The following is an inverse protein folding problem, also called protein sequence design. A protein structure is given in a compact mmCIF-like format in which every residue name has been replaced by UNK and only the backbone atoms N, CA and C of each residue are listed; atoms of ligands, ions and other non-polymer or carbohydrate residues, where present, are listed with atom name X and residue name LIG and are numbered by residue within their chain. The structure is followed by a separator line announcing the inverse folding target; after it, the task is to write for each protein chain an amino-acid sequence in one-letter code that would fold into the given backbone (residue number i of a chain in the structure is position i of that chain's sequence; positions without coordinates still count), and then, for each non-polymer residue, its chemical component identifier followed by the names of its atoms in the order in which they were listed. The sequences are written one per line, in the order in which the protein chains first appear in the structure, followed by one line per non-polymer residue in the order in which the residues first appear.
data_IF_366814738591
#
_entry.id   IF_366814738591
#
_cell.length_a   1.000
_cell.length_b   1.000
_cell.length_c   1.000
_cell.angle_alpha   90.00
_cell.angle_beta   90.00
_cell.angle_gamma   90.00
#
_symmetry.space_group_name_H-M   'P 1'
#
loop_
_entity.id
_entity.type
_entity.pdbx_description
1 polymer ?
#
# COMPACT_ATOMS: atom_id res chain seq x y z
N UNK A 1 -14.35 -16.86 4.68
CA UNK A 1 -14.51 -16.30 6.01
C UNK A 1 -14.31 -14.65 6.09
N UNK A 2 -16.26 -14.73 6.64
CA UNK A 2 -16.29 -13.30 6.58
C UNK A 2 -15.77 -12.58 8.28
N UNK A 3 -14.88 -11.66 8.34
CA UNK A 3 -14.97 -11.07 9.31
C UNK A 3 -16.05 -10.09 9.73
N UNK A 4 -16.52 -10.92 10.78
CA UNK A 4 -17.35 -9.80 11.55
C UNK A 4 -16.94 -9.16 12.42
N UNK A 5 -16.95 -7.58 11.98
CA UNK A 5 -16.73 -6.63 12.68
C UNK A 5 -18.06 -6.72 14.32
N UNK A 6 -17.38 -7.03 15.10
CA UNK A 6 -17.83 -7.54 16.56
C UNK A 6 -17.95 -5.90 16.85
N UNK A 7 -19.57 -5.87 16.80
CA UNK A 7 -19.87 -4.51 17.64
C UNK A 7 -19.88 -4.07 18.98
N UNK A 8 -18.17 -3.42 19.21
CA UNK A 8 -18.19 -3.25 20.56
C UNK A 8 -19.30 -2.02 21.12
N UNK A 9 -19.68 -2.85 21.93
CA UNK A 9 -20.97 -2.35 22.47
C UNK A 9 -20.66 -0.51 23.19
N UNK A 10 -19.69 -0.34 23.30
CA UNK A 10 -19.08 0.77 24.40
C UNK A 10 -18.82 1.68 23.18
N UNK A 11 -18.11 1.68 22.00
CA UNK A 11 -17.87 2.38 21.18
C UNK A 11 -18.46 2.75 20.08
N UNK A 12 -19.46 4.05 19.96
CA UNK A 12 -19.93 4.38 19.07
C UNK A 12 -19.67 4.53 17.98
N UNK A 13 -18.81 5.80 17.25
CA UNK A 13 -17.95 5.41 16.16
C UNK A 13 -16.44 6.06 16.42
N UNK A 14 -15.59 5.33 15.04
CA UNK A 14 -14.14 6.20 15.42
C UNK A 14 -13.66 6.91 14.07
N UNK A 15 -13.36 7.50 14.07
CA UNK A 15 -12.61 8.35 12.78
C UNK A 15 -11.34 8.49 12.84
N UNK A 16 -10.41 8.11 11.94
CA UNK A 16 -9.36 8.10 11.77
C UNK A 16 -9.10 9.52 10.45
N UNK A 17 -8.86 10.42 11.04
CA UNK A 17 -8.46 11.66 9.94
C UNK A 17 -6.78 11.84 9.59
N UNK A 18 -6.78 11.58 8.35
CA UNK A 18 -5.28 11.75 7.96
C UNK A 18 -5.56 13.96 8.30
N UNK A 19 -4.42 13.81 8.35
CA UNK A 19 -4.37 15.49 8.50
C UNK A 19 -3.91 15.98 7.20
N UNK A 20 -4.79 16.20 6.56
CA UNK A 20 -4.00 16.62 4.97
C UNK A 20 -2.89 17.87 4.82
N UNK A 21 -1.67 17.08 4.76
CA UNK A 21 -0.50 18.02 4.36
C UNK A 21 -0.71 18.32 3.04
N UNK A 22 -1.70 18.16 2.27
CA UNK A 22 -1.84 18.65 0.75
C UNK A 22 -3.06 18.00 0.26
N UNK A 23 -4.09 17.06 0.66
CA UNK A 23 -4.69 16.42 0.47
C UNK A 23 -4.54 15.35 -0.74
N UNK A 24 -3.41 14.73 -0.35
CA UNK A 24 -2.53 13.45 -1.27
C UNK A 24 -3.86 12.15 -1.03
N UNK A 25 -3.87 11.64 -2.42
CA UNK A 25 -4.66 10.35 -1.82
C UNK A 25 -3.84 9.30 -2.12
N UNK A 26 -2.06 9.37 -2.07
CA UNK A 26 -0.83 8.64 -2.65
C UNK A 26 0.23 9.12 -1.92
N UNK A 27 1.09 8.23 -1.17
CA UNK A 27 2.49 8.48 -0.60
C UNK A 27 3.25 7.70 -1.37
N UNK A 28 4.89 7.87 -0.79
CA UNK A 28 6.19 7.59 -1.80
C UNK A 28 6.94 6.96 0.07
N UNK A 29 7.51 6.28 -0.82
CA UNK A 29 8.50 5.91 0.44
C UNK A 29 9.68 7.37 1.20
N UNK A 30 10.12 7.04 2.39
CA UNK A 30 9.98 8.31 3.42
C UNK A 30 9.00 9.61 3.30
N UNK A 31 7.89 9.36 3.06
CA UNK A 31 6.91 10.16 3.41
C UNK A 31 6.58 10.31 4.77
N UNK A 32 5.82 11.44 5.18
CA UNK A 32 5.54 11.34 6.73
C UNK A 32 3.95 11.91 6.57
N UNK A 33 3.45 10.84 7.19
CA UNK A 33 1.66 10.78 7.03
C UNK A 33 2.03 11.70 8.87
N UNK A 34 0.92 12.37 8.72
CA UNK A 34 0.46 13.25 10.22
C UNK A 34 -1.17 12.66 10.09
N UNK A 35 -1.41 13.16 11.44
CA UNK A 35 -2.99 12.86 11.29
C UNK A 35 -3.57 12.59 12.74
N UNK A 36 -4.64 12.90 12.74
CA UNK A 36 -5.43 12.70 13.87
C UNK A 36 -6.29 11.40 14.26
N UNK A 37 -6.58 10.51 15.60
CA UNK A 37 -7.56 9.68 15.36
C UNK A 37 -8.55 10.65 16.57
N UNK A 38 -9.75 10.65 16.23
CA UNK A 38 -11.22 10.89 17.08
C UNK A 38 -11.55 9.84 17.34
N UNK A 39 -11.71 9.25 18.41
CA UNK A 39 -12.74 7.98 19.19
C UNK A 39 -13.94 8.86 20.04
N UNK A 40 -14.83 7.93 19.94
CA UNK A 40 -16.16 8.05 20.11
C UNK A 40 -16.99 7.75 20.88
N UNK A 41 -17.09 6.94 22.35
CA UNK A 41 -17.43 6.62 22.82
C UNK A 41 -18.87 6.67 23.85
N UNK A 42 -19.92 6.13 24.13
CA UNK A 42 -20.84 6.20 24.94
C UNK A 42 -20.84 6.84 26.27
N UNK A 43 -19.80 6.34 26.96
CA UNK A 43 -19.61 6.82 28.43
C UNK A 43 -18.12 6.85 28.18
N UNK A 44 -17.33 7.33 29.43
CA UNK A 44 -16.04 7.00 29.49
C UNK A 44 -15.48 5.50 30.16
N UNK A 45 -14.65 5.11 29.31
CA UNK A 45 -14.20 3.72 29.42
C UNK A 45 -12.90 3.87 29.65
N UNK A 46 -12.41 2.33 30.21
CA UNK A 46 -10.93 2.16 30.80
C UNK A 46 -10.57 1.24 29.54
N UNK A 47 -9.29 1.53 29.15
CA UNK A 47 -8.50 0.57 28.37
C UNK A 47 -7.18 0.39 28.69
N UNK A 48 -6.69 -1.20 28.32
CA UNK A 48 -5.39 -1.82 28.69
C UNK A 48 -4.04 -0.89 28.01
N UNK A 49 -4.59 -0.86 26.48
CA UNK A 49 -4.05 -0.51 25.00
C UNK A 49 -5.02 -0.19 24.16
N UNK A 50 -4.60 0.77 23.30
CA UNK A 50 -5.06 1.88 22.01
C UNK A 50 -3.90 1.93 21.57
N UNK A 51 -3.47 0.78 20.58
CA UNK A 51 -2.80 1.31 19.42
C UNK A 51 -2.96 1.39 17.84
N UNK A 52 -2.45 2.14 17.42
CA UNK A 52 -2.54 2.49 16.09
C UNK A 52 -1.31 1.70 15.44
N UNK A 53 -1.81 1.29 13.89
CA UNK A 53 -0.16 0.55 13.47
C UNK A 53 -0.45 0.08 11.62
N UNK A 54 0.85 1.16 11.33
CA UNK A 54 0.92 0.82 9.78
C UNK A 54 1.09 -0.62 9.42
N UNK A 55 0.18 -1.22 8.58
CA UNK A 55 0.51 -2.93 8.55
C UNK A 55 0.31 -2.39 6.67
N UNK A 56 1.45 -3.46 6.10
CA UNK A 56 1.58 -3.69 5.02
C UNK A 56 1.05 -5.44 4.56
N UNK A 57 0.25 -5.86 3.66
CA UNK A 57 -0.68 -7.23 3.81
C UNK A 57 -0.23 -7.17 2.46
N UNK A 58 0.22 -8.30 1.75
CA UNK A 58 -0.16 -9.75 0.73
C UNK A 58 -1.16 -10.12 0.70
N UNK A 59 -1.85 -9.94 0.02
CA UNK A 59 -3.47 -11.26 -0.47
C UNK A 59 -3.00 -11.54 -1.63
N UNK A 60 -3.20 -13.10 -1.71
CA UNK A 60 -3.19 -13.80 -2.86
C UNK A 60 -4.03 -14.69 -2.79
N UNK A 61 -5.02 -14.65 -3.98
CA UNK A 61 -6.07 -15.96 -4.42
C UNK A 61 -5.77 -16.72 -5.82
N UNK A 62 -6.28 -17.81 -5.67
CA UNK A 62 -6.28 -18.29 -6.66
C UNK A 62 -7.28 -19.69 -6.93
N UNK A 63 -8.08 -19.79 -7.59
CA UNK A 63 -9.09 -21.06 -7.95
C UNK A 63 -8.52 -22.20 -8.42
N UNK A 64 -8.57 -23.28 -7.56
CA UNK A 64 -8.41 -24.20 -8.12
C UNK A 64 -9.85 -25.03 -8.62
N UNK A 65 -9.45 -25.24 -9.98
CA UNK A 65 -10.68 -26.61 -10.31
C UNK A 65 -10.18 -27.70 -10.70
N UNK A 66 -10.88 -28.95 -9.97
CA UNK A 66 -10.91 -30.30 -9.80
C UNK A 66 -10.80 -30.71 -11.62
N UNK A 67 -9.79 -31.41 -11.45
CA UNK A 67 -9.49 -31.86 -13.34
C UNK A 67 -10.56 -32.69 -13.58
N UNK A 68 -11.29 -34.04 -12.65
CA UNK A 68 -11.94 -34.92 -12.55
C UNK A 68 -12.90 -34.59 -12.61
N UNK A 69 -13.63 -33.94 -11.97
CA UNK A 69 -15.46 -33.59 -11.59
C UNK A 69 -16.05 -32.53 -12.26
N UNK A 70 -17.56 -32.46 -12.62
CA UNK A 70 -18.13 -31.51 -12.85
C UNK A 70 -18.31 -30.96 -11.51
N UNK A 71 -17.85 -30.07 -10.70
CA UNK A 71 -17.44 -29.63 -9.32
C UNK A 71 -16.88 -28.80 -8.89
N UNK A 72 -17.79 -27.98 -8.08
CA UNK A 72 -17.56 -25.96 -7.90
C UNK A 72 -16.07 -26.27 -7.26
N UNK A 73 -15.50 -24.93 -8.29
CA UNK A 73 -14.13 -24.42 -8.20
C UNK A 73 -14.02 -23.95 -6.70
N UNK A 74 -12.86 -24.14 -6.41
CA UNK A 74 -12.74 -23.62 -4.68
C UNK A 74 -11.72 -22.52 -4.78
N UNK A 75 -11.94 -21.65 -4.48
CA UNK A 75 -11.13 -20.21 -4.27
C UNK A 75 -10.44 -20.23 -3.04
N UNK A 76 -9.09 -20.07 -2.65
CA UNK A 76 -8.24 -20.23 -1.68
C UNK A 76 -7.84 -18.58 -1.83
N UNK A 77 -7.90 -18.18 -0.65
CA UNK A 77 -7.28 -16.76 0.06
C UNK A 77 -5.91 -16.61 1.14
N UNK A 78 -4.98 -16.40 0.48
CA UNK A 78 -4.21 -16.01 1.74
C UNK A 78 -3.55 -14.78 2.06
N UNK A 79 -3.42 -14.46 3.01
CA UNK A 79 -2.96 -13.29 3.49
C UNK A 79 -2.02 -12.85 4.52
N UNK A 80 -0.49 -12.88 3.81
CA UNK A 80 0.06 -12.35 4.84
C UNK A 80 0.39 -11.05 5.08
N UNK A 81 1.21 -11.09 6.49
CA UNK A 81 1.13 -9.79 7.00
C UNK A 81 2.74 -9.57 6.92
N UNK A 82 3.39 -8.31 6.32
CA UNK A 82 4.95 -8.31 5.88
C UNK A 82 5.90 -7.41 6.86
N UNK A 83 4.74 -6.34 7.20
CA UNK A 83 5.07 -5.11 7.93
C UNK A 83 3.66 -4.90 8.61
N UNK A 84 4.63 -4.62 9.86
CA UNK A 84 3.73 -3.77 10.75
C UNK A 84 4.51 -3.66 12.29
N UNK A 85 3.99 -1.65 11.68
CA UNK A 85 4.68 -0.53 12.62
C UNK A 85 3.82 -0.01 13.95
N UNK A 86 4.03 -0.13 14.99
CA UNK A 86 2.94 0.14 16.11
C UNK A 86 3.55 2.18 16.06
N UNK A 87 2.58 2.77 16.11
CA UNK A 87 2.33 4.08 15.76
C UNK A 87 2.46 4.67 17.18
N UNK A 88 2.70 5.62 17.71
CA UNK A 88 2.60 6.13 18.80
C UNK A 88 1.25 7.12 18.77
N UNK A 89 0.45 7.16 19.74
CA UNK A 89 -0.52 8.13 19.49
C UNK A 89 -0.32 9.03 20.64
N UNK A 90 -0.61 10.35 20.75
CA UNK A 90 -0.44 11.30 21.46
C UNK A 90 -1.35 12.01 21.72
N UNK A 91 -1.83 12.50 22.97
CA UNK A 91 -2.71 13.27 23.37
C UNK A 91 -2.72 14.45 23.77
N UNK A 92 -1.63 14.76 23.50
CA UNK A 92 -0.92 16.83 23.54
C UNK A 92 -0.58 16.72 21.55
N UNK A 93 -0.98 18.27 21.44
CA UNK A 93 -0.84 18.37 20.00
C UNK A 93 0.71 19.11 19.57
N UNK A 94 1.68 18.90 20.63
CA UNK A 94 2.59 19.94 20.36
C UNK A 94 4.52 18.74 21.20
N UNK A 95 4.31 17.47 21.55
CA UNK A 95 5.05 17.22 21.79
C UNK A 95 5.61 16.18 20.89
N UNK A 96 6.59 16.40 20.53
CA UNK A 96 7.88 15.91 19.54
C UNK A 96 8.26 14.55 20.59
N UNK A 97 7.21 13.23 19.65
CA UNK A 97 7.62 11.87 20.29
C UNK A 97 8.57 11.21 20.23
N UNK A 98 9.84 11.57 20.49
CA UNK A 98 10.94 10.39 20.40
C UNK A 98 10.63 9.00 20.54
N UNK A 99 10.60 8.42 19.13
CA UNK A 99 10.84 7.18 18.83
C UNK A 99 11.46 6.40 20.23
N UNK A 100 11.22 5.98 21.24
CA UNK A 100 11.18 5.16 22.04
C UNK A 100 11.62 3.24 21.88
N UNK A 101 12.37 2.51 21.82
CA UNK A 101 12.47 1.70 21.07
C UNK A 101 11.92 1.05 21.87
N UNK A 102 11.44 -0.31 20.76
CA UNK A 102 9.96 -1.25 20.74
C UNK A 102 9.83 -2.15 21.77
N UNK A 103 10.69 -2.14 23.13
CA UNK A 103 9.94 -2.91 24.01
C UNK A 103 10.22 -2.69 25.46
N UNK A 104 9.39 -1.30 25.90
CA UNK A 104 8.83 -1.15 26.61
C UNK A 104 7.82 0.03 26.60
N UNK A 105 6.50 -0.56 25.60
CA UNK A 105 5.23 0.15 25.97
C UNK A 105 4.95 0.21 26.86
N UNK A 106 4.50 0.67 28.24
CA UNK A 106 4.43 0.88 29.30
C UNK A 106 2.86 0.98 29.14
N UNK A 107 1.76 -0.08 29.64
CA UNK A 107 0.79 -0.02 29.97
C UNK A 107 0.30 1.00 29.33
N UNK A 108 -1.03 0.96 28.51
CA UNK A 108 -1.81 2.41 28.43
C UNK A 108 -2.87 2.40 28.89
N UNK A 109 -2.62 2.59 30.27
CA UNK A 109 -3.77 2.31 31.39
C UNK A 109 -4.41 4.05 31.07
N UNK A 110 -5.17 4.27 30.49
CA UNK A 110 -6.21 5.59 30.24
C UNK A 110 -7.48 5.34 30.35
N UNK A 111 -8.33 6.55 31.05
CA UNK A 111 -9.86 6.66 30.77
C UNK A 111 -9.80 7.25 29.45
N UNK A 112 -10.64 6.97 28.44
CA UNK A 112 -10.75 7.59 27.79
C UNK A 112 -11.84 8.15 27.56
N UNK A 113 -11.82 9.34 27.67
CA UNK A 113 -13.22 10.22 27.62
C UNK A 113 -14.46 10.20 25.95
N UNK A 114 -15.42 10.24 26.41
CA UNK A 114 -16.72 10.36 25.59
C UNK A 114 -16.11 10.55 24.29
N UNK A 115 -15.40 11.57 24.27
CA UNK A 115 -14.62 12.01 22.82
C UNK A 115 -13.13 12.54 23.29
N UNK A 116 -12.64 11.73 22.81
CA UNK A 116 -10.85 11.58 22.76
C UNK A 116 -10.30 11.77 21.30
N UNK A 117 -9.28 12.68 21.23
CA UNK A 117 -8.70 13.41 20.43
C UNK A 117 -6.86 12.85 20.32
N UNK A 118 -6.39 12.29 19.63
CA UNK A 118 -4.58 11.40 19.61
C UNK A 118 -4.22 11.99 18.43
N UNK A 119 -2.94 12.85 17.98
CA UNK A 119 -2.72 13.62 17.22
C UNK A 119 -1.09 11.82 16.84
N UNK A 120 -0.80 11.65 15.61
CA UNK A 120 0.15 10.67 15.21
C UNK A 120 1.18 11.41 14.22
N UNK A 121 2.13 10.81 14.28
CA UNK A 121 3.42 11.16 12.77
C UNK A 121 4.03 9.79 12.98
N UNK A 122 4.15 10.04 11.49
CA UNK A 122 4.84 8.15 11.34
C UNK A 122 5.33 8.40 9.56
N UNK A 123 6.41 7.85 9.99
CA UNK A 123 7.44 8.06 8.09
C UNK A 123 7.54 6.69 8.24
N UNK A 124 6.75 6.76 6.53
CA UNK A 124 6.58 5.73 5.73
C UNK A 124 8.35 5.00 5.11
N UNK A 125 8.30 3.55 5.95
CA UNK A 125 9.77 3.04 5.48
C UNK A 125 10.30 2.99 3.76
N UNK A 126 11.30 3.08 3.93
CA UNK A 126 12.00 2.78 2.79
C UNK A 126 11.60 1.61 2.00
N UNK A 127 11.67 1.75 0.38
CA UNK A 127 11.60 0.53 -0.08
C UNK A 127 10.42 -0.39 -0.39
N UNK A 128 9.51 -0.11 0.18
CA UNK A 128 8.17 -0.78 0.02
C UNK A 128 7.85 -0.65 -0.97
N UNK A 129 7.28 -2.18 -1.44
CA UNK A 129 6.31 -2.92 -2.54
C UNK A 129 5.53 -1.47 -3.01
N UNK A 130 4.87 -1.11 -4.38
CA UNK A 130 3.92 -0.19 -4.35
C UNK A 130 2.74 -0.90 -4.57
N UNK A 131 1.59 -0.73 -3.76
CA UNK A 131 0.17 -0.72 -3.86
C UNK A 131 -0.10 -1.42 -5.30
N UNK A 132 -0.58 -2.51 -5.20
CA UNK A 132 -0.96 -3.29 -6.42
C UNK A 132 -1.92 -4.22 -6.41
N UNK A 133 -3.11 -3.86 -7.56
CA UNK A 133 -4.52 -4.77 -7.20
C UNK A 133 -4.28 -5.51 -9.14
N UNK A 134 -3.99 -6.87 -8.75
CA UNK A 134 -4.30 -7.71 -9.57
C UNK A 134 -5.49 -8.66 -9.26
N UNK A 135 -5.99 -9.48 -10.21
CA UNK A 135 -7.07 -10.49 -10.60
C UNK A 135 -6.69 -11.63 -9.53
N UNK A 136 -5.46 -12.16 -8.77
CA UNK A 136 -5.47 -12.95 -8.17
C UNK A 136 -4.83 -12.36 -6.57
N UNK A 137 -4.76 -11.32 -6.17
CA UNK A 137 -4.14 -10.82 -5.12
C UNK A 137 -3.77 -9.16 -5.23
N UNK A 138 -3.61 -8.93 -4.06
CA UNK A 138 -3.16 -7.30 -4.04
C UNK A 138 -1.82 -7.24 -3.09
N UNK A 139 -1.12 -5.66 -3.09
CA UNK A 139 -0.46 -5.66 -2.25
C UNK A 139 -0.71 -4.30 -1.60
N UNK A 140 -0.83 -4.29 -0.39
CA UNK A 140 -1.81 -3.16 0.33
C UNK A 140 -1.45 -2.79 1.46
N UNK A 141 -1.78 -1.52 1.81
CA UNK A 141 -1.23 -0.51 3.35
C UNK A 141 -2.62 -0.07 3.66
N UNK A 142 -2.39 0.04 5.38
CA UNK A 142 -3.78 0.24 5.80
C UNK A 142 -2.96 1.19 6.99
N UNK A 143 -3.89 1.60 7.60
CA UNK A 143 -3.54 2.09 9.32
C UNK A 143 -4.99 1.27 10.06
N UNK A 144 -4.15 0.33 10.98
CA UNK A 144 -5.46 -0.29 12.11
C UNK A 144 -5.19 0.47 13.51
N UNK A 145 -6.63 0.49 13.89
CA UNK A 145 -6.52 1.20 14.92
C UNK A 145 -7.35 0.05 16.29
N UNK A 146 -6.53 -0.41 16.25
CA UNK A 146 -7.09 -1.28 18.05
C UNK A 146 -6.86 -1.14 19.38
N UNK A 147 -7.86 -1.51 19.90
CA UNK A 147 -8.18 -1.29 21.13
C UNK A 147 -8.99 -2.43 22.27
N UNK A 148 -8.00 -2.56 23.11
CA UNK A 148 -8.09 -3.62 24.35
C UNK A 148 -8.30 -3.16 25.28
N UNK A 149 -10.05 -3.51 25.56
CA UNK A 149 -10.29 -3.09 27.03
C UNK A 149 -9.86 -4.53 28.49
N UNK A 150 -9.75 -3.82 29.45
CA UNK A 150 -9.25 -4.41 30.63
C UNK A 150 -10.34 -6.15 29.96
N UNK A 151 -9.07 -7.49 30.29
CA UNK A 151 -9.51 -8.71 30.62
C UNK A 151 -10.23 -8.81 28.97
N UNK A 152 -9.97 -8.42 28.21
CA UNK A 152 -10.53 -8.84 26.62
C UNK A 152 -9.85 -8.73 25.98
N UNK A 153 -9.60 -9.33 24.65
CA UNK A 153 -9.26 -9.51 23.42
C UNK A 153 -8.77 -8.51 22.40
N UNK A 154 -7.19 -7.71 22.05
CA UNK A 154 -7.90 -6.86 21.52
C UNK A 154 -8.49 -6.69 20.40
N UNK A 155 -10.18 -5.91 19.67
CA UNK A 155 -10.54 -5.52 19.02
C UNK A 155 -9.95 -4.73 17.85
N UNK A 156 -10.52 -4.59 16.34
CA UNK A 156 -10.77 -3.91 15.58
C UNK A 156 -11.17 -2.61 15.63
N UNK A 157 -11.01 -2.14 15.73
CA UNK A 157 -11.90 -0.46 15.59
C UNK A 157 -12.18 -0.14 14.24
N UNK A 158 -10.53 0.28 13.37
CA UNK A 158 -11.62 0.96 11.85
C UNK A 158 -9.91 0.28 11.54
N UNK A 159 -10.01 0.42 10.31
CA UNK A 159 -9.01 0.22 8.71
C UNK A 159 -8.90 0.85 8.01
N UNK A 160 -8.13 2.24 7.89
CA UNK A 160 -8.34 3.03 6.87
C UNK A 160 -7.17 2.49 6.09
N UNK A 161 -7.56 2.66 4.48
CA UNK A 161 -6.39 2.22 3.35
C UNK A 161 -5.37 3.16 3.32
N UNK A 162 -4.40 3.12 2.68
CA UNK A 162 -3.35 4.12 2.30
C UNK A 162 -2.59 3.70 1.25
N UNK A 163 -2.59 4.57 -0.40
CA UNK A 163 -1.80 3.81 -1.25
C UNK A 163 -0.18 4.50 -0.56
N UNK A 164 0.30 3.28 -1.45
CA UNK A 164 2.08 3.57 -1.68
C UNK A 164 2.29 3.35 -2.90
N UNK A 165 3.12 4.38 -3.37
CA UNK A 165 3.58 4.58 -5.02
C UNK A 165 5.05 4.48 -4.63
N UNK A 166 5.35 3.90 -5.57
CA UNK A 166 6.99 3.43 -6.25
C UNK A 166 7.67 4.60 -6.32
N UNK A 167 8.40 4.91 -5.60
CA UNK A 167 9.15 6.00 -5.72
C UNK A 167 10.48 5.83 -7.00
N UNK A 168 10.89 4.21 -7.22
CA UNK A 168 11.54 4.61 -8.53
C UNK A 168 11.45 4.49 -9.92
N UNK A 169 11.47 5.65 -10.44
CA UNK A 169 11.44 6.19 -11.86
C UNK A 169 12.44 4.70 -11.96
N UNK A 170 12.17 4.15 -13.05
CA UNK A 170 13.10 3.37 -14.02
C UNK A 170 14.43 3.81 -13.94
N UNK A 171 15.55 3.85 -13.86
CA UNK A 171 16.73 4.54 -14.34
C UNK A 171 16.50 4.71 -15.59
N UNK A 172 16.92 5.73 -16.13
CA UNK A 172 16.45 6.51 -17.58
C UNK A 172 17.46 5.86 -18.17
N UNK A 173 17.94 4.89 -18.68
CA UNK A 173 19.02 4.21 -19.59
C UNK A 173 18.95 4.74 -20.80
N UNK A 174 19.15 5.56 -21.55
CA UNK A 174 18.97 6.07 -23.20
C UNK A 174 19.36 5.01 -23.97
N UNK A 175 20.45 3.91 -23.54
CA UNK A 175 20.60 2.63 -24.16
C UNK A 175 19.55 1.65 -24.14
N UNK A 176 18.97 1.69 -22.63
CA UNK A 176 18.08 0.60 -22.77
C UNK A 176 16.86 0.97 -23.74
N UNK A 177 16.50 1.84 -24.17
CA UNK A 177 15.32 1.96 -25.45
C UNK A 177 15.81 1.61 -26.61
N UNK A 178 16.95 1.63 -26.97
CA UNK A 178 17.56 1.16 -28.64
C UNK A 178 17.54 -0.13 -28.80
N UNK A 179 16.84 -0.94 -29.62
CA UNK A 179 16.89 -2.57 -30.07
C UNK A 179 17.95 -1.95 -31.63
N UNK A 180 19.26 -2.97 -31.43
CA UNK A 180 19.52 -3.27 -33.17
C UNK A 180 20.57 -3.95 -33.40
N UNK A 181 19.64 -4.74 -34.75
CA UNK A 181 19.53 -5.96 -35.21
C UNK A 181 20.38 -5.90 -36.41
N UNK A 182 21.60 -6.45 -36.54
CA UNK A 182 22.03 -6.68 -38.33
C UNK A 182 22.04 -7.81 -38.56
N UNK A 183 21.49 -8.19 -40.08
CA UNK A 183 21.57 -9.61 -40.75
C UNK A 183 21.97 -8.98 -42.02
N UNK A 184 23.28 -9.66 -42.23
CA UNK A 184 24.22 -9.55 -43.31
C UNK A 184 24.40 -7.83 -43.51
N UNK A 185 23.89 -6.88 -45.04
CA UNK A 185 23.82 -5.79 -45.21
C UNK A 185 22.71 -5.27 -44.39
N UNK A 186 21.54 -5.58 -43.81
CA UNK A 186 20.23 -4.78 -43.51
C UNK A 186 20.54 -4.93 -41.99
N UNK A 187 20.15 -3.61 -41.55
CA UNK A 187 20.05 -3.28 -40.08
C UNK A 187 19.47 -2.51 -39.94
N UNK A 188 18.45 -2.80 -38.68
CA UNK A 188 17.04 -2.49 -37.68
C UNK A 188 17.37 -1.83 -36.81
N UNK A 189 17.30 -0.62 -36.36
CA UNK A 189 17.57 0.07 -35.47
C UNK A 189 15.95 0.56 -34.50
N UNK A 190 15.71 0.74 -33.95
CA UNK A 190 14.77 0.80 -33.13
C UNK A 190 15.03 1.85 -31.97
N UNK A 191 14.24 3.25 -31.85
CA UNK A 191 14.76 3.74 -30.34
C UNK A 191 13.26 3.79 -29.97
N UNK A 192 12.94 4.07 -28.54
CA UNK A 192 11.74 3.92 -27.76
C UNK A 192 12.32 5.98 -27.45
N UNK A 193 11.11 6.48 -27.13
CA UNK A 193 11.43 7.99 -26.47
C UNK A 193 10.09 8.38 -26.21
N UNK A 194 9.70 8.28 -24.46
CA UNK A 194 10.12 8.08 -23.43
C UNK A 194 10.46 6.18 -23.14
N UNK A 195 11.76 6.05 -22.10
CA UNK A 195 11.47 4.75 -21.90
C UNK A 195 10.52 4.82 -20.74
N UNK A 196 9.50 5.51 -20.31
CA UNK A 196 8.16 5.44 -20.03
C UNK A 196 6.87 5.30 -20.30
N UNK A 197 5.99 4.92 -20.43
CA UNK A 197 4.36 4.99 -21.42
C UNK A 197 3.75 4.65 -19.96
N UNK A 198 3.17 6.55 -19.93
CA UNK A 198 1.75 6.66 -18.83
C UNK A 198 0.71 5.96 -19.78
N UNK A 199 0.00 5.26 -18.51
CA UNK A 199 -1.60 5.34 -18.99
C UNK A 199 -2.35 5.82 -19.88
N UNK A 200 -1.89 7.72 -19.29
CA UNK A 200 -2.84 8.39 -20.01
C UNK A 200 -2.24 8.91 -21.63
N UNK A 201 -1.25 8.30 -21.55
CA UNK A 201 -0.98 8.46 -23.10
C UNK A 201 0.29 7.68 -23.72
N UNK A 202 -0.62 6.52 -23.97
CA UNK A 202 -0.56 5.14 -24.44
C UNK A 202 0.21 5.30 -25.88
N UNK A 203 0.35 6.47 -26.54
CA UNK A 203 1.18 6.57 -28.14
C UNK A 203 2.70 6.49 -27.51
N UNK A 204 2.97 5.45 -27.65
CA UNK A 204 4.13 5.02 -28.02
C UNK A 204 5.24 5.82 -28.94
N UNK A 205 5.72 6.86 -28.70
CA UNK A 205 7.15 7.69 -30.03
C UNK A 205 7.97 6.54 -30.12
N UNK A 206 7.96 5.37 -31.52
CA UNK A 206 8.89 5.07 -31.52
C UNK A 206 9.85 5.18 -33.19
N UNK A 207 11.13 5.44 -32.90
CA UNK A 207 11.28 5.74 -34.34
C UNK A 207 11.98 3.90 -34.56
N UNK A 208 12.06 3.56 -36.27
CA UNK A 208 12.20 2.59 -36.46
C UNK A 208 13.20 3.43 -37.60
N UNK A 209 14.71 3.17 -37.35
CA UNK A 209 15.42 3.16 -38.90
C UNK A 209 15.96 2.26 -39.45
N UNK A 210 15.72 1.47 -40.46
CA UNK A 210 15.95 0.62 -41.58
C UNK A 210 17.06 1.29 -42.60
N UNK A 211 18.51 0.38 -42.87
CA UNK A 211 19.29 0.50 -43.51
C UNK A 211 19.60 -0.71 -44.27
N UNK A 212 18.60 -1.11 -45.40
CA UNK A 212 19.02 -1.92 -46.63
C UNK A 212 19.80 -0.93 -47.58
N UNK A 213 21.26 -1.51 -47.29
CA UNK A 213 22.27 -0.68 -49.10
C UNK A 213 21.91 -1.80 -50.07
N UNK A 214 21.48 -3.80 -49.88
CA UNK A 214 21.50 -4.23 -50.71
C UNK A 214 20.60 -4.36 -51.52
N UNK A 215 20.04 -4.22 -52.82
CA UNK A 215 18.98 -4.28 -53.96
C UNK A 215 17.81 -4.84 -53.42
N UNK A 216 18.16 -5.89 -52.19
CA UNK A 216 16.77 -6.93 -51.89
C UNK A 216 15.84 -5.89 -51.52
N UNK A 217 14.03 -6.20 -51.87
CA UNK A 217 13.25 -5.61 -51.45
C UNK A 217 12.79 -6.01 -50.00
N UNK A 218 12.19 -5.36 -48.83
CA UNK A 218 11.45 -6.00 -47.72
C UNK A 218 10.09 -5.48 -47.99
N UNK A 219 10.08 -7.06 -47.77
CA UNK A 219 8.20 -7.00 -48.11
C UNK A 219 7.29 -7.04 -47.33
N UNK A 220 7.97 -6.79 -46.22
CA UNK A 220 7.19 -6.99 -44.66
C UNK A 220 8.00 -6.64 -43.82
N UNK A 221 8.12 -6.11 -42.62
CA UNK A 221 8.10 -6.04 -40.74
C UNK A 221 7.15 -6.56 -40.34
N UNK A 222 7.45 -7.53 -39.56
CA UNK A 222 6.66 -8.24 -38.23
C UNK A 222 6.99 -8.39 -37.17
#
# INVERSE_FOLDING_TARGET
MMLSCIKNTNILASQIQLTPTDGKEFYFDNETLVGKVILKTKETISSEELSLSFIGELVTSYTTTPVTTHSTSTTITNTDIFLKHVIVLSSQPNEESTLADTENFNAFDSTLSPVSTFSFTFTIPDSLPPSIFAFGGHIGYYLLLEFMPHGEKAKEIKKLPITICSSVLPPVDPQANTYSKKKGNLSVNIKMEPSYISSEKPELPFEITINNPGKDTIKKIK
#
